data_IF_174200873643
#
_entry.id   IF_174200873643
#
_cell.length_a   1.000
_cell.length_b   1.000
_cell.length_c   1.000
_cell.angle_alpha   90.00
_cell.angle_beta   90.00
_cell.angle_gamma   90.00
#
_symmetry.space_group_name_H-M   'P 1'
#
loop_
_entity.id
_entity.type
_entity.pdbx_description
1 polymer ?
#
# COMPACT_ATOMS: atom_id res chain seq x y z
N UNK A 1 11.34 9.20 7.31
CA UNK A 1 12.27 7.52 7.17
C UNK A 1 13.61 7.14 6.86
N UNK A 2 13.48 6.02 7.46
CA UNK A 2 14.46 5.45 8.33
C UNK A 2 15.70 5.20 7.51
N UNK A 3 15.01 4.55 6.15
CA UNK A 3 15.62 3.65 5.11
C UNK A 3 15.72 4.46 3.89
N UNK A 4 17.15 4.33 3.10
CA UNK A 4 16.93 5.09 1.76
C UNK A 4 16.66 4.50 0.68
N UNK A 5 15.31 4.29 1.01
CA UNK A 5 14.16 3.68 -0.36
C UNK A 5 12.79 4.61 -0.81
N UNK A 6 12.34 4.10 -1.87
CA UNK A 6 10.78 4.77 -2.41
C UNK A 6 10.26 3.50 -2.02
N UNK A 7 9.03 4.42 -1.83
CA UNK A 7 7.74 3.05 -1.68
C UNK A 7 6.59 3.50 -3.08
N UNK A 8 5.74 2.59 -3.27
CA UNK A 8 4.43 2.74 -4.13
C UNK A 8 3.56 2.68 -3.15
N UNK A 9 2.21 3.16 -3.26
CA UNK A 9 0.99 3.12 -3.35
C UNK A 9 0.28 2.50 -4.39
N UNK A 10 -0.51 1.45 -4.19
CA UNK A 10 -0.66 0.77 -5.41
C UNK A 10 -2.18 0.45 -5.43
N UNK A 11 -3.46 0.91 -6.32
CA UNK A 11 -4.68 0.61 -6.30
C UNK A 11 -5.27 0.16 -7.30
N UNK A 12 -6.33 -0.83 -7.57
CA UNK A 12 -6.42 -1.37 -9.21
C UNK A 12 -7.05 0.22 -9.88
N UNK A 13 -7.39 1.35 -9.50
CA UNK A 13 -8.26 2.06 -10.51
C UNK A 13 -7.44 3.41 -9.78
N UNK A 14 -6.70 3.77 -11.14
CA UNK A 14 -6.40 4.78 -10.83
C UNK A 14 -6.86 6.51 -10.47
N UNK A 15 -8.27 6.57 -10.92
CA UNK A 15 -8.85 7.66 -11.05
C UNK A 15 -9.39 8.00 -9.10
N UNK A 16 -9.10 7.00 -8.62
CA UNK A 16 -9.47 6.75 -6.95
C UNK A 16 -8.42 7.43 -5.92
N UNK A 17 -7.29 7.06 -6.63
CA UNK A 17 -5.97 7.12 -6.23
C UNK A 17 -5.54 8.61 -5.00
N UNK A 18 -6.13 9.62 -5.54
CA UNK A 18 -5.76 11.00 -4.59
C UNK A 18 -7.08 10.98 -3.77
N UNK A 19 -8.01 10.81 -3.71
CA UNK A 19 -9.13 10.50 -2.27
C UNK A 19 -9.10 9.74 -1.71
N UNK A 20 -8.44 8.57 -1.76
CA UNK A 20 -7.93 7.56 -0.94
C UNK A 20 -6.46 7.03 -0.31
N UNK A 21 -5.79 6.60 -1.27
CA UNK A 21 -4.49 5.99 -0.69
C UNK A 21 -3.47 7.29 -0.73
N UNK A 22 -3.88 8.52 -0.81
CA UNK A 22 -2.57 9.38 -1.11
C UNK A 22 -3.06 10.77 -0.36
N UNK A 23 -4.86 10.39 0.18
CA UNK A 23 -5.13 11.60 1.33
C UNK A 23 -4.65 10.62 2.78
N UNK A 24 -5.14 9.74 2.29
CA UNK A 24 -4.61 8.56 3.90
C UNK A 24 -3.23 8.52 4.41
N UNK A 25 -2.31 8.31 3.23
CA UNK A 25 -0.85 8.98 4.00
C UNK A 25 -1.06 9.81 4.25
N UNK A 26 -1.11 10.98 3.71
CA UNK A 26 -0.88 12.72 4.17
C UNK A 26 -1.93 12.99 5.40
N UNK A 27 -2.93 12.54 5.46
CA UNK A 27 -3.32 12.65 7.20
C UNK A 27 -2.24 11.58 7.99
N UNK A 28 -2.03 10.92 7.69
CA UNK A 28 -1.12 9.60 8.76
C UNK A 28 0.11 10.43 8.78
N UNK A 29 0.87 11.52 7.81
CA UNK A 29 1.88 12.25 8.57
C UNK A 29 1.81 13.50 8.71
N UNK A 30 0.28 13.87 8.94
CA UNK A 30 0.01 15.16 9.63
C UNK A 30 -0.74 14.97 11.15
N UNK A 31 -0.94 13.08 11.60
CA UNK A 31 -1.15 13.08 13.06
C UNK A 31 -0.13 12.58 13.34
N UNK A 32 1.24 12.77 13.05
CA UNK A 32 2.18 12.33 13.40
C UNK A 32 3.12 13.47 13.50
N UNK A 33 2.71 14.92 13.38
CA UNK A 33 3.42 16.45 13.66
C UNK A 33 4.73 16.18 12.36
N UNK A 34 4.54 15.67 12.03
CA UNK A 34 5.72 16.08 10.87
C UNK A 34 6.07 16.46 9.54
N UNK A 35 4.79 16.94 9.28
CA UNK A 35 3.93 17.71 7.72
C UNK A 35 5.40 18.40 7.48
N UNK A 36 5.72 19.15 8.15
CA UNK A 36 7.15 20.33 7.57
C UNK A 36 8.35 19.72 7.48
N UNK A 37 8.37 17.59 7.24
CA UNK A 37 9.52 17.25 6.72
C UNK A 37 9.02 16.38 4.92
N UNK A 38 7.57 16.91 4.83
CA UNK A 38 7.50 16.31 3.74
C UNK A 38 6.88 17.51 2.26
N UNK A 39 6.75 16.99 1.12
CA UNK A 39 6.59 17.97 0.26
C UNK A 39 5.29 17.16 -0.82
N UNK A 40 4.16 17.70 -0.67
CA UNK A 40 2.70 16.82 -1.14
C UNK A 40 3.01 17.94 -2.68
N UNK A 41 2.88 16.52 -3.66
CA UNK A 41 2.59 16.66 -5.24
C UNK A 41 0.90 16.19 -5.63
N UNK A 42 0.61 16.80 -6.16
CA UNK A 42 -0.89 16.25 -6.82
C UNK A 42 -0.88 15.72 -8.74
N UNK A 43 0.27 16.60 -9.22
CA UNK A 43 0.82 15.94 -10.62
C UNK A 43 2.42 15.69 -10.41
N UNK A 44 2.94 15.10 -10.54
CA UNK A 44 2.27 13.99 -10.54
C UNK A 44 2.15 12.98 -8.93
N UNK A 45 1.35 12.52 -8.70
CA UNK A 45 0.92 12.29 -7.21
C UNK A 45 2.07 11.41 -6.62
N UNK A 46 2.81 12.30 -5.55
CA UNK A 46 4.01 11.96 -5.27
C UNK A 46 4.15 12.59 -3.70
N UNK A 47 4.50 12.26 -2.43
CA UNK A 47 4.50 12.27 -1.32
C UNK A 47 6.42 12.07 -1.13
N UNK A 48 7.03 13.56 -1.06
CA UNK A 48 8.40 13.49 -0.84
C UNK A 48 8.80 13.60 0.40
N UNK A 49 10.01 12.68 1.24
CA UNK A 49 10.45 13.31 2.04
C UNK A 49 12.02 14.01 2.10
N UNK A 50 11.77 15.31 2.65
CA UNK A 50 12.21 16.36 2.26
C UNK A 50 13.73 16.58 2.45
N UNK A 51 14.08 15.96 4.13
CA UNK A 51 15.95 15.72 4.48
C UNK A 51 16.61 14.80 3.61
N UNK A 52 16.19 13.87 2.69
CA UNK A 52 17.02 13.44 2.17
C UNK A 52 15.68 12.79 0.44
N UNK A 53 15.10 13.26 0.19
CA UNK A 53 14.63 13.03 -1.25
C UNK A 53 14.12 11.90 -1.54
N UNK A 54 14.03 11.03 -0.73
CA UNK A 54 13.23 9.83 -1.03
C UNK A 54 11.92 9.98 -1.18
N UNK A 55 10.98 9.30 -1.70
CA UNK A 55 9.53 9.27 -2.04
C UNK A 55 8.56 8.12 -1.91
N UNK A 56 7.48 8.46 -1.68
CA UNK A 56 6.18 7.61 -2.38
C UNK A 56 5.56 7.97 -3.40
N UNK A 57 5.25 7.49 -4.05
CA UNK A 57 4.31 7.54 -5.57
C UNK A 57 3.26 6.49 -5.41
N UNK A 58 2.08 6.96 -6.12
CA UNK A 58 0.70 6.54 -6.57
C UNK A 58 0.27 6.29 -7.80
N UNK A 59 0.23 4.74 -8.02
CA UNK A 59 0.18 4.26 -9.62
C UNK A 59 -1.46 3.31 -9.26
N UNK A 60 -2.24 3.45 -10.41
CA UNK A 60 -3.36 2.95 -10.69
C UNK A 60 -2.99 1.28 -11.14
N UNK A 61 -3.20 0.35 -10.94
CA UNK A 61 -2.61 -1.59 -11.48
C UNK A 61 -3.75 -1.63 -13.03
N UNK A 62 -4.55 -1.02 -13.20
CA UNK A 62 -4.89 -0.83 -14.51
C UNK A 62 -4.02 -1.09 -16.04
N UNK A 63 -2.86 -0.06 -15.73
CA UNK A 63 -1.88 0.01 -16.60
C UNK A 63 -0.84 -0.68 -16.27
N UNK A 64 -0.47 -1.96 -16.03
CA UNK A 64 0.96 -2.53 -15.54
C UNK A 64 1.87 -1.99 -15.92
N UNK A 65 2.09 -1.36 -17.28
CA UNK A 65 3.21 -0.84 -17.73
C UNK A 65 4.19 0.71 -16.96
N UNK A 66 2.70 0.97 -16.41
CA UNK A 66 3.24 2.01 -15.78
C UNK A 66 3.66 1.81 -14.55
N UNK A 67 4.13 0.81 -13.96
CA UNK A 67 4.16 0.06 -12.28
C UNK A 67 6.00 -0.50 -13.09
N UNK A 68 5.58 -1.49 -14.13
CA UNK A 68 6.89 -1.94 -14.53
C UNK A 68 7.92 -1.12 -15.08
N UNK A 69 7.64 0.04 -15.11
CA UNK A 69 8.39 1.03 -16.07
C UNK A 69 8.89 2.18 -14.41
N UNK A 70 8.92 1.96 -13.39
CA UNK A 70 9.51 2.37 -12.09
C UNK A 70 10.61 2.05 -11.90
N UNK A 71 11.30 3.06 -12.13
CA UNK A 71 12.91 2.97 -11.83
C UNK A 71 13.33 4.45 -11.41
N UNK A 72 14.00 4.73 -10.44
CA UNK A 72 14.92 5.47 -9.97
C UNK A 72 16.69 5.35 -9.41
N UNK A 73 17.16 6.57 -9.61
CA UNK A 73 18.56 6.20 -9.91
C UNK A 73 19.35 6.29 -8.83
N UNK A 74 18.44 7.03 -7.71
CA UNK A 74 19.18 7.24 -6.00
C UNK A 74 18.71 6.31 -5.48
N UNK A 75 17.56 5.69 -4.91
CA UNK A 75 16.73 5.17 -4.51
C UNK A 75 15.92 4.14 -4.92
N UNK A 76 16.17 2.51 -4.60
CA UNK A 76 15.08 1.58 -5.16
C UNK A 76 13.82 1.63 -4.18
N UNK A 77 12.58 1.15 -5.13
CA UNK A 77 11.10 1.18 -5.06
C UNK A 77 11.46 -0.39 -4.00
N UNK A 78 11.64 -0.27 -2.45
CA UNK A 78 11.67 -1.34 -1.69
C UNK A 78 10.28 -1.47 -0.82
N UNK A 79 9.28 -0.67 -1.02
CA UNK A 79 8.26 -0.76 0.22
C UNK A 79 7.08 -0.31 -1.03
N UNK A 80 5.87 -1.60 -0.93
CA UNK A 80 4.56 -1.61 -1.69
C UNK A 80 3.38 -1.26 -0.98
N UNK A 81 2.53 -0.58 -1.15
CA UNK A 81 1.21 -0.57 -0.21
C UNK A 81 0.13 -1.18 -1.35
N UNK A 82 -0.74 -1.64 -1.87
CA UNK A 82 -1.65 -2.21 -2.05
C UNK A 82 -3.00 -2.60 -1.89
N UNK A 83 -3.80 -0.76 -1.63
CA UNK A 83 -4.90 -0.77 -0.89
C UNK A 83 -6.10 -1.58 -2.31
N UNK A 84 -6.91 -1.79 -1.27
CA UNK A 84 -8.16 -2.78 -2.13
C UNK A 84 -7.93 -3.69 -2.42
N UNK A 85 -7.05 -4.63 -2.12
CA UNK A 85 -6.27 -5.96 -2.69
C UNK A 85 -7.95 -6.97 -3.35
N UNK A 86 -8.50 -6.74 -2.66
CA UNK A 86 -9.36 -7.87 -3.31
C UNK A 86 -10.29 -7.16 -4.48
N UNK A 87 -10.38 -6.02 -5.19
CA UNK A 87 -10.17 -5.53 -6.19
C UNK A 87 -9.68 -6.45 -7.23
N UNK A 88 -8.41 -6.84 -7.22
CA UNK A 88 -7.72 -7.44 -7.95
C UNK A 88 -8.27 -8.73 -8.47
N UNK A 89 -8.49 -9.59 -9.77
CA UNK A 89 -9.14 -10.10 -10.23
C UNK A 89 -8.18 -11.73 -9.59
N UNK A 90 -6.87 -12.13 -9.66
CA UNK A 90 -5.81 -12.90 -9.15
C UNK A 90 -5.03 -12.50 -8.38
N UNK A 91 -4.05 -13.55 -7.85
CA UNK A 91 -3.14 -13.81 -7.06
C UNK A 91 -2.48 -13.51 -8.22
N UNK A 92 -2.20 -13.89 -9.43
CA UNK A 92 -1.10 -13.88 -10.62
C UNK A 92 -1.01 -12.56 -11.02
N UNK A 93 -2.42 -11.74 -10.98
CA UNK A 93 -1.91 -10.41 -11.19
C UNK A 93 -1.23 -9.61 -9.88
N UNK A 94 -1.55 -9.65 -8.93
CA UNK A 94 -0.79 -9.01 -7.63
C UNK A 94 0.50 -9.45 -7.67
N UNK A 95 0.95 -11.11 -8.26
CA UNK A 95 2.74 -10.97 -8.04
C UNK A 95 3.44 -10.88 -9.68
N UNK A 96 2.47 -10.30 -10.26
CA UNK A 96 3.26 -9.61 -11.83
C UNK A 96 3.40 -8.37 -11.45
N UNK A 97 2.82 -7.78 -10.55
CA UNK A 97 2.95 -6.13 -10.19
C UNK A 97 4.22 -6.33 -9.16
N UNK A 98 4.23 -7.23 -7.95
CA UNK A 98 5.51 -7.22 -6.87
C UNK A 98 6.49 -7.43 -7.89
N UNK A 99 6.77 -8.19 -8.32
CA UNK A 99 7.53 -8.86 -9.13
C UNK A 99 8.57 -7.58 -9.71
N UNK A 100 7.40 -7.06 -10.74
CA UNK A 100 7.89 -5.61 -11.23
C UNK A 100 8.83 -4.97 -10.42
N UNK A 101 8.17 -4.66 -9.10
CA UNK A 101 8.59 -3.96 -8.07
C UNK A 101 10.30 -4.24 -7.55
N UNK A 102 10.34 -5.72 -7.54
CA UNK A 102 11.23 -6.43 -6.73
C UNK A 102 12.66 -6.73 -7.82
N UNK A 103 12.94 -5.28 -8.06
CA UNK A 103 13.92 -5.81 -9.29
C UNK A 103 15.43 -4.79 -8.98
N UNK A 104 16.34 -5.67 -8.54
CA UNK A 104 17.54 -4.81 -7.77
C UNK A 104 18.17 -5.50 -6.75
N UNK A 105 19.42 -5.30 -5.95
CA UNK A 105 20.00 -5.32 -5.26
C UNK A 105 19.54 -4.25 -4.18
N UNK A 106 19.34 -4.42 -3.11
CA UNK A 106 19.19 -3.44 -1.91
C UNK A 106 20.66 -3.69 -1.14
N UNK A 107 21.01 -2.40 -0.60
CA UNK A 107 22.13 -2.82 0.52
C UNK A 107 22.02 -3.37 1.41
N UNK A 108 22.75 -3.70 2.26
CA UNK A 108 22.79 -4.64 3.49
C UNK A 108 21.90 -4.20 4.61
N UNK A 109 21.29 -4.97 5.08
CA UNK A 109 20.29 -4.71 5.74
C UNK A 109 18.70 -4.23 5.54
N UNK A 110 18.78 -4.26 4.10
CA UNK A 110 17.15 -3.64 3.31
C UNK A 110 16.29 -4.93 2.99
N UNK A 111 15.37 -5.00 2.85
CA UNK A 111 14.62 -5.79 2.21
C UNK A 111 13.46 -4.98 1.68
N UNK A 112 13.08 -6.06 0.56
CA UNK A 112 11.59 -6.03 0.23
C UNK A 112 10.58 -6.14 1.05
N UNK A 113 9.47 -4.95 1.45
CA UNK A 113 8.29 -5.35 2.32
C UNK A 113 6.83 -4.98 1.61
N UNK A 114 5.78 -5.51 1.28
CA UNK A 114 4.56 -5.09 0.89
C UNK A 114 3.69 -5.15 1.99
N UNK A 115 2.75 -3.95 1.96
CA UNK A 115 1.44 -3.79 3.13
C UNK A 115 0.30 -4.17 1.82
N UNK A 116 -0.50 -5.02 2.28
CA UNK A 116 -1.78 -4.84 1.53
C UNK A 116 -2.71 -5.06 2.71
N UNK A 117 -4.37 -4.37 2.20
CA UNK A 117 -5.07 -3.68 2.97
C UNK A 117 -6.50 -4.14 2.55
N UNK A 118 -7.42 -4.90 3.06
CA UNK A 118 -8.50 -5.05 1.99
C UNK A 118 -9.93 -5.19 2.77
N UNK A 119 -11.37 -5.05 2.35
CA UNK A 119 -12.67 -6.02 2.87
C UNK A 119 -12.36 -7.16 2.91
N UNK A 120 -12.62 -8.46 3.49
CA UNK A 120 -12.77 -9.86 3.11
C UNK A 120 -14.24 -9.70 1.99
N UNK A 121 -13.72 -10.14 1.02
CA UNK A 121 -15.41 -10.44 0.09
C UNK A 121 -16.32 -11.64 0.73
N UNK A 122 -17.56 -11.58 0.87
CA UNK A 122 -18.31 -12.01 1.44
C UNK A 122 -18.18 -13.50 0.69
N UNK A 123 -18.09 -13.84 -0.46
CA UNK A 123 -17.94 -15.04 -1.18
C UNK A 123 -16.38 -15.87 -0.67
N UNK A 124 -16.52 -16.52 0.14
CA UNK A 124 -15.51 -18.02 1.09
C UNK A 124 -14.43 -18.29 -0.49
N UNK A 125 -15.19 -18.29 -1.65
CA UNK A 125 -14.16 -18.49 -2.52
C UNK A 125 -13.12 -17.96 -3.48
N UNK A 126 -13.39 -16.82 -2.78
CA UNK A 126 -11.86 -15.43 -3.33
C UNK A 126 -10.93 -15.70 -2.86
N UNK A 127 -9.95 -15.28 -4.44
CA UNK A 127 -9.11 -15.62 -4.45
C UNK A 127 -7.95 -14.98 -2.61
N UNK A 128 -8.23 -13.86 -2.60
CA UNK A 128 -7.70 -13.11 -1.19
C UNK A 128 -8.08 -14.03 0.08
N UNK A 129 -9.30 -14.52 -0.02
CA UNK A 129 -9.89 -15.10 1.29
C UNK A 129 -9.21 -16.17 1.14
N UNK A 130 -9.08 -17.15 0.36
CA UNK A 130 -8.34 -18.82 0.11
C UNK A 130 -6.83 -18.91 0.99
N UNK A 131 -6.41 -17.34 0.07
CA UNK A 131 -4.55 -17.27 0.84
C UNK A 131 -4.65 -16.85 2.15
N UNK A 132 -5.38 -15.32 2.71
CA UNK A 132 -5.18 -15.29 4.29
C UNK A 132 -6.16 -15.66 5.05
N UNK A 133 -6.92 -16.20 4.42
CA UNK A 133 -7.87 -16.90 6.11
C UNK A 133 -7.60 -18.08 6.08
N UNK A 134 -6.90 -18.74 5.45
CA UNK A 134 -6.55 -20.09 5.67
C UNK A 134 -5.19 -20.00 6.98
N UNK A 135 -5.48 -21.42 7.45
CA UNK A 135 -4.70 -21.70 8.97
C UNK A 135 -3.31 -21.55 8.78
N UNK A 136 -2.87 -21.94 7.13
CA UNK A 136 -1.11 -21.95 6.43
C UNK A 136 -0.73 -21.04 6.30
N UNK A 137 0.25 -19.89 6.64
CA UNK A 137 0.94 -18.74 6.25
C UNK A 137 2.36 -18.95 5.74
N UNK A 138 2.40 -18.49 4.69
CA UNK A 138 4.01 -18.64 4.46
C UNK A 138 5.07 -17.61 5.67
N UNK A 139 6.25 -18.33 6.36
CA UNK A 139 6.90 -17.76 7.22
C UNK A 139 7.44 -15.98 7.04
N UNK A 140 7.51 -15.36 5.99
CA UNK A 140 7.39 -14.40 5.74
C UNK A 140 6.21 -13.32 5.69
N UNK A 141 5.15 -13.80 5.64
CA UNK A 141 3.64 -13.52 5.36
C UNK A 141 3.34 -12.92 7.18
N UNK A 142 2.77 -11.66 7.76
CA UNK A 142 2.01 -11.67 8.57
C UNK A 142 0.39 -10.75 8.59
N UNK A 143 -0.48 -12.13 9.11
CA UNK A 143 -1.92 -11.62 8.58
C UNK A 143 -2.40 -10.65 10.29
N UNK A 144 -3.27 -9.36 9.70
CA UNK A 144 -3.83 -8.69 10.84
C UNK A 144 -5.29 -8.55 10.73
N UNK A 145 -6.29 -8.76 11.63
CA UNK A 145 -6.89 -8.97 11.50
C UNK A 145 -8.37 -7.54 12.14
N UNK A 146 -8.71 -6.91 11.82
CA UNK A 146 -9.15 -5.75 12.49
C UNK A 146 -10.79 -5.87 11.86
N UNK A 147 -11.45 -5.00 13.28
CA UNK A 147 -13.15 -4.77 13.04
C UNK A 147 -13.23 -3.35 13.42
N UNK A 148 -14.68 -2.79 13.03
CA UNK A 148 -15.11 -1.59 13.57
C UNK A 148 -14.65 -1.37 15.17
N UNK A 149 -14.51 -2.53 15.84
CA UNK A 149 -14.23 -2.39 17.33
C UNK A 149 -13.39 -2.20 17.74
N UNK A 150 -12.11 -2.60 16.73
CA UNK A 150 -10.51 -1.77 17.14
C UNK A 150 -10.46 -0.43 16.13
N UNK A 151 -11.33 -0.07 16.07
CA UNK A 151 -11.27 1.23 15.57
C UNK A 151 -11.78 2.42 16.38
N UNK A 152 -10.84 3.05 17.07
CA UNK A 152 -11.61 4.21 18.21
C UNK A 152 -11.94 5.27 17.50
N UNK A 153 -11.72 5.95 16.21
CA UNK A 153 -12.67 6.87 15.36
C UNK A 153 -14.15 6.55 15.15
N UNK A 154 -14.59 5.34 15.39
CA UNK A 154 -16.12 5.28 15.00
C UNK A 154 -16.66 5.71 16.03
N UNK A 155 -17.52 6.29 15.25
CA UNK A 155 -18.89 6.92 15.93
C UNK A 155 -19.60 5.86 17.24
N UNK A 156 -20.56 5.78 17.99
CA UNK A 156 -20.89 4.96 19.07
C UNK A 156 -22.66 4.81 17.88
N UNK A 157 -22.96 5.58 17.17
CA UNK A 157 -23.83 5.57 16.05
C UNK A 157 -23.56 4.95 15.29
N UNK A 158 -22.44 4.77 14.56
CA UNK A 158 -21.84 3.77 13.55
C UNK A 158 -21.90 2.46 13.64
N UNK A 159 -21.23 2.12 15.07
CA UNK A 159 -21.48 1.13 15.48
C UNK A 159 -22.75 0.07 15.87
N UNK A 160 -24.21 1.18 16.19
CA UNK A 160 -25.19 0.68 16.05
C UNK A 160 -25.68 0.02 15.03
N UNK A 161 -25.24 0.42 13.42
CA UNK A 161 -26.02 -0.02 12.28
C UNK A 161 -25.57 -1.37 11.79
N UNK A 162 -24.49 -1.96 12.38
CA UNK A 162 -23.70 -3.02 12.22
C UNK A 162 -24.02 -4.42 12.44
N UNK A 163 -24.81 -4.46 13.61
CA UNK A 163 -25.21 -5.35 14.46
C UNK A 163 -26.58 -6.11 13.22
#
# INVERSE_FOLDING_TARGET
>A
MRYAVNAVGIRYVDNTLEQSIYEQMKWAIEEQGVTHLFKFNKSPLRITYIPRGNYMIFRGAQNPERIKSLKDSKFPFAIGWIEELAEFKSEDEVTTITNSLLRGELDDGLFYKFFCSYNPPKRKQSWVNKKFESSFQPANTFVHHSTYHDNPFISKELSLIHI
#
